data_IF_599886368247
#
_entry.id   IF_599886368247
#
_cell.length_a   1.000
_cell.length_b   1.000
_cell.length_c   1.000
_cell.angle_alpha   90.00
_cell.angle_beta   90.00
_cell.angle_gamma   90.00
#
_symmetry.space_group_name_H-M   'P 1'
#
loop_
_entity.id
_entity.type
_entity.pdbx_description
1 polymer ?
#
# COMPACT_ATOMS: atom_id res chain seq x y z
N UNK A 1 -48.71 34.52 61.75
CA UNK A 1 -48.46 34.54 60.08
C UNK A 1 -48.59 33.25 60.11
N UNK A 2 -48.46 32.70 59.02
CA UNK A 2 -48.04 31.64 58.67
C UNK A 2 -47.74 31.48 57.41
N UNK A 3 -47.19 30.22 56.70
CA UNK A 3 -47.42 29.67 55.35
C UNK A 3 -46.22 28.80 55.58
N UNK A 4 -46.27 27.37 54.69
CA UNK A 4 -47.13 26.54 53.82
C UNK A 4 -45.39 26.61 52.99
N UNK A 5 -45.84 25.32 52.71
CA UNK A 5 -45.62 24.22 51.58
C UNK A 5 -44.90 24.72 50.12
N UNK A 6 -43.60 24.58 49.88
CA UNK A 6 -43.69 23.77 48.29
C UNK A 6 -43.36 22.43 48.21
N UNK A 7 -43.99 21.92 46.92
CA UNK A 7 -44.30 20.63 46.87
C UNK A 7 -43.51 20.41 45.27
N UNK A 8 -43.46 19.09 44.73
CA UNK A 8 -42.95 18.71 44.01
C UNK A 8 -41.12 18.91 43.26
N UNK A 9 -40.75 17.60 43.01
CA UNK A 9 -41.25 16.81 41.86
C UNK A 9 -40.42 15.10 41.87
N UNK A 10 -40.76 13.95 41.35
CA UNK A 10 -40.52 13.24 41.40
C UNK A 10 -39.14 13.01 39.98
N UNK A 11 -38.01 12.14 40.85
CA UNK A 11 -36.96 10.98 39.98
C UNK A 11 -36.83 10.53 40.66
N UNK A 12 -37.38 9.48 40.89
CA UNK A 12 -37.33 7.72 40.45
C UNK A 12 -35.86 7.56 40.04
N UNK A 13 -35.62 6.99 41.21
CA UNK A 13 -35.21 5.51 41.12
C UNK A 13 -34.69 4.92 39.74
N UNK A 14 -33.85 5.26 38.89
CA UNK A 14 -33.29 4.81 37.48
C UNK A 14 -31.95 4.35 37.87
N UNK A 15 -31.26 5.12 39.16
CA UNK A 15 -29.78 4.58 39.22
C UNK A 15 -29.24 3.32 39.86
N UNK A 16 -30.21 2.30 40.40
CA UNK A 16 -29.94 1.35 40.52
C UNK A 16 -30.07 0.00 40.41
N UNK A 17 -30.46 -0.34 38.81
CA UNK A 17 -30.38 -1.04 38.15
C UNK A 17 -29.25 -1.70 37.65
N UNK A 18 -28.39 -2.86 38.53
CA UNK A 18 -27.38 -3.47 37.22
C UNK A 18 -27.51 -3.53 36.37
N UNK A 19 -27.10 -2.87 35.07
CA UNK A 19 -27.00 -2.90 33.87
C UNK A 19 -25.90 -4.50 34.23
N UNK A 20 -27.04 -5.78 33.53
CA UNK A 20 -26.21 -6.91 32.80
C UNK A 20 -24.62 -6.91 33.21
N UNK A 21 -24.73 -7.46 34.22
CA UNK A 21 -23.44 -8.56 34.54
C UNK A 21 -22.36 -8.68 33.43
N UNK A 22 -21.58 -8.08 33.20
CA UNK A 22 -20.92 -7.78 32.34
C UNK A 22 -20.14 -9.48 32.16
N UNK A 23 -20.27 -10.56 31.57
CA UNK A 23 -19.87 -11.32 31.46
C UNK A 23 -18.50 -11.55 31.62
N UNK A 24 -17.66 -12.00 32.82
CA UNK A 24 -16.21 -11.57 33.22
C UNK A 24 -15.58 -12.10 31.67
N UNK A 25 -14.68 -10.70 31.34
CA UNK A 25 -13.71 -10.85 30.10
C UNK A 25 -13.21 -12.21 30.26
N UNK A 26 -14.09 -13.07 29.48
CA UNK A 26 -13.33 -14.30 29.19
C UNK A 26 -12.14 -14.67 28.55
N UNK A 27 -11.09 -15.19 29.86
CA UNK A 27 -9.43 -14.77 29.16
C UNK A 27 -9.30 -15.13 27.72
N UNK A 28 -8.98 -14.34 26.89
CA UNK A 28 -8.94 -14.04 25.36
C UNK A 28 -7.86 -14.91 25.05
N UNK A 29 -8.16 -16.27 24.27
CA UNK A 29 -6.84 -17.02 24.07
C UNK A 29 -6.22 -16.23 23.36
N UNK A 30 -4.85 -15.94 23.38
CA UNK A 30 -4.41 -15.26 22.55
C UNK A 30 -3.84 -16.12 21.05
N UNK A 31 -4.28 -15.21 20.09
CA UNK A 31 -4.47 -16.37 18.80
C UNK A 31 -2.72 -15.97 18.78
N UNK A 32 -2.45 -17.25 18.07
CA UNK A 32 -1.23 -17.41 17.71
C UNK A 32 -0.98 -16.54 16.35
N UNK A 33 0.12 -16.08 16.28
CA UNK A 33 0.78 -15.41 15.12
C UNK A 33 0.83 -16.03 13.81
N UNK A 34 0.11 -15.76 12.66
CA UNK A 34 0.38 -16.83 11.22
C UNK A 34 1.99 -16.46 11.07
N UNK A 35 2.80 -16.77 11.65
CA UNK A 35 4.49 -17.05 11.39
C UNK A 35 4.73 -16.72 10.05
N UNK A 36 4.01 -17.32 9.36
CA UNK A 36 4.76 -18.14 7.78
C UNK A 36 4.63 -16.60 6.84
N UNK A 37 3.06 -16.08 6.95
CA UNK A 37 2.66 -15.01 6.07
C UNK A 37 3.24 -14.43 6.36
N UNK A 38 3.45 -13.10 7.68
CA UNK A 38 4.35 -12.56 8.32
C UNK A 38 5.77 -12.86 8.10
N UNK A 39 6.96 -13.63 8.08
CA UNK A 39 7.69 -13.86 7.80
C UNK A 39 7.89 -13.91 6.26
N UNK A 40 7.09 -14.37 5.48
CA UNK A 40 7.07 -13.96 3.98
C UNK A 40 6.86 -11.95 3.50
N UNK A 41 5.83 -11.56 4.09
CA UNK A 41 5.47 -10.29 4.34
C UNK A 41 6.73 -9.33 4.71
N UNK A 42 7.46 -9.81 5.59
CA UNK A 42 8.56 -9.17 6.42
C UNK A 42 9.85 -9.07 5.54
N UNK A 43 10.12 -10.33 4.90
CA UNK A 43 11.12 -11.07 3.91
C UNK A 43 11.20 -9.89 2.61
N UNK A 44 9.60 -9.70 2.02
CA UNK A 44 9.33 -8.83 0.64
C UNK A 44 9.63 -7.78 1.50
N UNK A 45 9.36 -6.91 2.64
CA UNK A 45 9.06 -5.75 2.77
C UNK A 45 11.01 -5.13 3.19
N UNK A 46 11.67 -6.31 3.35
CA UNK A 46 12.88 -5.49 3.68
C UNK A 46 13.58 -5.03 2.41
N UNK A 47 13.61 -5.77 1.45
CA UNK A 47 13.89 -4.99 0.32
C UNK A 47 13.91 -3.30 -0.19
N UNK A 48 12.93 -2.93 0.53
CA UNK A 48 12.73 -1.54 -0.13
C UNK A 48 13.63 -0.31 1.19
N UNK A 49 13.50 -0.76 2.29
CA UNK A 49 14.85 -0.05 3.17
C UNK A 49 16.36 -0.10 2.86
N UNK A 50 16.25 -1.44 2.19
CA UNK A 50 17.92 -1.99 1.26
C UNK A 50 17.85 -0.94 0.43
N UNK A 51 17.24 -1.02 -0.53
CA UNK A 51 16.96 -0.14 -1.86
C UNK A 51 16.67 1.66 -1.70
N UNK A 52 16.29 1.92 -0.43
CA UNK A 52 16.04 3.17 -0.10
C UNK A 52 17.74 3.72 0.46
N UNK A 53 17.99 3.22 1.16
CA UNK A 53 19.55 3.25 1.78
C UNK A 53 20.77 3.15 1.17
N UNK A 54 20.58 2.22 0.37
CA UNK A 54 21.75 1.65 -0.55
C UNK A 54 22.43 2.99 -1.36
N UNK A 55 22.02 4.37 -1.53
CA UNK A 55 22.57 5.49 -2.39
C UNK A 55 23.49 6.53 -1.47
N UNK A 56 22.95 6.81 -0.36
CA UNK A 56 23.25 7.21 0.44
C UNK A 56 25.26 7.58 0.95
N UNK A 57 25.35 6.19 0.96
CA UNK A 57 27.52 6.30 0.85
C UNK A 57 28.32 6.43 -0.41
N UNK A 58 27.63 6.37 -1.39
CA UNK A 58 27.87 6.92 -2.49
C UNK A 58 26.98 8.07 -3.44
N UNK A 59 25.80 8.78 -2.76
CA UNK A 59 25.27 9.31 -3.71
C UNK A 59 25.72 10.81 -4.34
N UNK A 60 26.64 11.82 -3.10
CA UNK A 60 27.71 12.95 -3.22
C UNK A 60 28.37 12.31 -4.57
N UNK A 61 29.65 11.72 -4.28
CA UNK A 61 30.34 11.14 -5.06
C UNK A 61 30.13 11.24 -6.37
N UNK A 62 28.64 10.65 -6.71
CA UNK A 62 27.89 9.70 -7.61
C UNK A 62 27.43 11.25 -8.53
N UNK A 63 26.83 12.46 -7.84
CA UNK A 63 26.51 13.68 -7.86
C UNK A 63 27.71 14.36 -8.68
N UNK A 64 29.30 14.42 -8.17
CA UNK A 64 30.23 14.95 -8.34
C UNK A 64 30.43 14.37 -10.03
N UNK A 65 30.48 12.90 -10.17
CA UNK A 65 31.47 12.40 -11.02
C UNK A 65 30.69 12.59 -12.18
N UNK A 66 29.13 12.48 -12.14
CA UNK A 66 28.09 12.66 -13.25
C UNK A 66 28.57 14.23 -13.96
N UNK A 67 29.32 14.90 -13.36
CA UNK A 67 29.95 16.31 -13.97
C UNK A 67 28.16 17.17 -13.02
N UNK A 68 27.53 16.82 -12.34
CA UNK A 68 26.11 17.81 -12.26
C UNK A 68 26.50 19.49 -11.47
N UNK A 69 27.28 19.31 -10.86
CA UNK A 69 28.57 20.70 -10.41
C UNK A 69 29.94 20.63 -10.43
N UNK A 70 30.21 21.48 -10.80
CA UNK A 70 32.18 22.08 -10.64
C UNK A 70 32.36 22.51 -9.09
N UNK A 71 31.50 22.94 -8.47
CA UNK A 71 31.47 23.12 -7.26
C UNK A 71 31.33 22.33 -6.45
N UNK A 72 32.23 21.50 -5.40
CA UNK A 72 32.21 20.55 -4.40
C UNK A 72 31.24 21.35 -3.32
N UNK A 73 31.47 22.31 -3.20
CA UNK A 73 29.96 22.97 -1.79
C UNK A 73 28.87 22.90 -2.05
N UNK A 74 28.39 22.62 -3.76
CA UNK A 74 27.05 22.43 -4.03
C UNK A 74 26.53 20.94 -4.32
N UNK A 75 27.47 19.99 -3.85
CA UNK A 75 27.41 18.68 -4.24
C UNK A 75 26.15 18.52 -3.49
N UNK A 76 25.66 18.74 -2.02
CA UNK A 76 25.01 18.13 -1.34
C UNK A 76 23.87 18.69 -1.68
N UNK A 77 23.72 19.94 -1.94
CA UNK A 77 22.38 20.74 -2.80
C UNK A 77 22.02 19.55 -3.63
N UNK A 78 22.42 19.00 -4.97
CA UNK A 78 22.22 18.17 -6.14
C UNK A 78 21.90 16.67 -5.29
N UNK A 79 22.40 16.06 -4.46
CA UNK A 79 22.33 15.04 -4.11
C UNK A 79 20.90 15.25 -3.11
N UNK A 80 20.47 16.49 -2.29
CA UNK A 80 19.30 16.40 -1.43
C UNK A 80 18.27 16.76 -2.24
N UNK A 81 18.42 17.02 -3.43
CA UNK A 81 17.30 17.41 -4.51
C UNK A 81 16.68 16.11 -5.48
N UNK A 82 17.83 15.12 -5.45
CA UNK A 82 17.70 13.45 -5.77
C UNK A 82 17.13 12.70 -4.97
N UNK A 83 17.62 12.99 -3.89
CA UNK A 83 16.95 12.66 -2.35
C UNK A 83 15.07 13.30 -1.62
N UNK A 84 15.31 14.68 -1.99
CA UNK A 84 13.77 15.07 -1.96
C UNK A 84 12.68 14.76 -3.03
N UNK A 85 13.19 14.55 -4.29
CA UNK A 85 12.11 13.89 -5.35
C UNK A 85 11.43 12.80 -5.38
N UNK A 86 12.27 12.00 -4.93
CA UNK A 86 11.94 10.74 -3.91
C UNK A 86 10.60 10.55 -3.50
N UNK A 87 11.33 11.66 -2.34
CA UNK A 87 10.07 11.59 -0.81
C UNK A 87 8.76 12.19 -1.39
N UNK A 88 8.96 13.49 -2.29
CA UNK A 88 7.86 14.01 -3.07
C UNK A 88 6.81 12.94 -3.98
N UNK A 89 7.70 12.38 -5.03
CA UNK A 89 7.02 11.90 -5.47
C UNK A 89 6.06 10.33 -5.26
N UNK A 90 6.69 9.98 -3.85
CA UNK A 90 5.96 8.92 -2.98
C UNK A 90 5.03 9.47 -1.92
N UNK A 91 4.61 10.78 -1.59
CA UNK A 91 3.89 11.15 -1.05
C UNK A 91 3.01 11.43 -2.33
N UNK A 92 2.96 12.01 -3.17
CA UNK A 92 1.80 12.25 -4.22
C UNK A 92 1.12 11.11 -4.61
N UNK A 93 1.90 9.88 -4.32
CA UNK A 93 1.52 8.46 -5.23
C UNK A 93 0.85 7.34 -4.11
N UNK A 94 1.36 7.49 -2.78
CA UNK A 94 0.93 6.69 -1.85
C UNK A 94 -0.53 6.37 -1.53
N UNK A 95 -1.04 7.19 -1.49
CA UNK A 95 -2.81 7.55 -1.22
C UNK A 95 -3.50 6.96 -2.57
N UNK A 96 -2.99 6.55 -3.67
CA UNK A 96 -3.38 6.00 -5.00
C UNK A 96 -3.01 4.87 -5.05
N UNK A 97 -2.20 4.05 -4.63
CA UNK A 97 -1.36 3.10 -4.85
C UNK A 97 -2.23 2.24 -3.20
N UNK A 98 -2.81 3.31 -1.87
CA UNK A 98 -3.34 2.41 -1.23
C UNK A 98 -4.67 1.62 -1.65
N UNK A 99 -5.55 3.38 -2.30
CA UNK A 99 -7.05 2.83 -2.88
C UNK A 99 -6.67 1.92 -4.19
N UNK A 100 -5.68 1.79 -4.82
CA UNK A 100 -5.67 0.66 -5.76
C UNK A 100 -5.35 -0.76 -5.30
N UNK A 101 -4.76 -0.64 -4.10
CA UNK A 101 -4.95 -1.89 -3.56
C UNK A 101 -6.08 -3.05 -2.79
N UNK A 102 -6.97 -1.65 -2.62
CA UNK A 102 -8.06 -1.65 -1.82
C UNK A 102 -9.23 -2.71 -3.39
N UNK A 103 -8.91 -1.75 -4.31
CA UNK A 103 -9.56 -2.35 -5.40
C UNK A 103 -9.17 -3.82 -6.36
N UNK A 104 -7.79 -3.88 -6.54
CA UNK A 104 -7.20 -4.80 -7.15
C UNK A 104 -6.74 -5.91 -6.49
N UNK A 105 -6.60 -5.96 -5.08
CA UNK A 105 -6.01 -6.80 -4.27
C UNK A 105 -5.10 -6.23 -3.74
N UNK A 106 -4.10 -6.83 -2.53
CA UNK A 106 -3.01 -6.71 -1.75
C UNK A 106 -1.90 -7.10 -2.84
N UNK A 107 -1.92 -8.62 -2.99
CA UNK A 107 -0.53 -9.27 -3.57
C UNK A 107 -0.25 -8.24 -5.17
N UNK A 108 -1.07 -8.34 -5.72
CA UNK A 108 -0.84 -7.63 -7.44
C UNK A 108 0.13 -6.20 -7.23
N UNK A 109 -0.62 -5.54 -6.12
CA UNK A 109 0.06 -4.14 -6.24
C UNK A 109 1.10 -3.90 -5.41
N UNK A 110 1.43 -5.43 -4.53
CA UNK A 110 2.93 -4.95 -3.86
C UNK A 110 3.87 -5.38 -4.84
N UNK A 111 3.50 -6.21 -5.48
CA UNK A 111 4.36 -7.24 -6.75
C UNK A 111 4.65 -6.22 -7.42
N UNK A 112 3.56 -5.22 -7.93
CA UNK A 112 3.53 -4.10 -9.32
C UNK A 112 4.69 -3.19 -8.73
N UNK A 113 4.49 -2.28 -7.39
CA UNK A 113 5.02 -1.32 -6.86
C UNK A 113 6.55 -1.94 -6.67
N UNK A 114 6.81 -3.43 -6.10
CA UNK A 114 8.58 -3.65 -5.98
C UNK A 114 9.03 -3.76 -7.45
N UNK A 115 8.53 -4.15 -8.47
CA UNK A 115 8.93 -4.25 -9.71
C UNK A 115 9.19 -3.13 -10.24
N UNK A 116 8.49 -1.66 -9.95
CA UNK A 116 8.67 -0.37 -10.18
C UNK A 116 9.78 -0.27 -9.63
N UNK A 117 10.38 -0.10 -7.89
CA UNK A 117 11.36 -0.22 -7.65
C UNK A 117 13.01 -0.53 -7.91
N UNK A 118 12.37 -1.70 -8.53
CA UNK A 118 13.49 -2.83 -8.92
C UNK A 118 14.06 -2.23 -10.21
N UNK A 119 13.32 -1.63 -11.28
CA UNK A 119 13.67 -1.16 -13.06
C UNK A 119 14.28 -0.17 -12.45
N UNK A 120 13.91 0.94 -11.08
CA UNK A 120 14.17 2.10 -10.91
C UNK A 120 15.91 2.27 -10.60
N UNK A 121 15.95 1.32 -9.41
CA UNK A 121 17.00 0.91 -9.00
C UNK A 121 18.08 0.59 -10.18
N UNK A 122 18.20 -0.50 -11.60
CA UNK A 122 18.91 -0.37 -12.72
C UNK A 122 18.76 0.77 -13.42
N UNK A 123 17.78 1.39 -13.43
CA UNK A 123 17.99 2.60 -14.28
C UNK A 123 18.81 3.71 -13.53
N UNK A 124 18.94 3.58 -12.39
CA UNK A 124 19.68 4.65 -11.29
C UNK A 124 20.89 4.27 -11.21
N UNK A 125 21.44 3.35 -11.45
CA UNK A 125 23.01 2.64 -11.65
C UNK A 125 23.26 2.86 -12.58
N UNK A 126 22.51 2.56 -13.89
CA UNK A 126 22.89 3.09 -15.20
C UNK A 126 23.32 4.83 -15.58
N UNK A 127 22.61 5.64 -15.00
CA UNK A 127 22.56 6.70 -15.29
C UNK A 127 24.25 7.58 -15.16
N UNK A 128 24.30 8.52 -16.30
CA UNK A 128 25.44 9.09 -16.43
C UNK A 128 25.72 10.81 -16.27
N UNK A 129 23.73 11.05 -16.24
CA UNK A 129 23.83 12.45 -16.26
C UNK A 129 22.72 12.84 -15.00
N UNK A 130 22.81 13.98 -14.16
CA UNK A 130 21.90 14.58 -13.42
C UNK A 130 20.58 14.26 -13.42
N UNK A 131 20.15 14.70 -14.16
CA UNK A 131 18.16 14.39 -15.13
C UNK A 131 17.74 13.06 -14.76
N UNK A 132 18.99 12.37 -15.31
CA UNK A 132 18.53 10.85 -15.54
C UNK A 132 18.25 10.26 -14.21
N UNK A 133 19.43 10.44 -13.32
CA UNK A 133 19.66 9.84 -11.48
C UNK A 133 18.36 10.65 -11.02
N UNK A 134 17.57 11.70 -11.07
CA UNK A 134 16.40 12.12 -10.69
C UNK A 134 15.20 11.68 -11.27
N UNK A 135 15.34 11.58 -12.34
CA UNK A 135 14.06 10.60 -13.05
C UNK A 135 13.55 9.45 -12.49
N UNK A 136 15.11 8.59 -12.97
CA UNK A 136 14.60 7.52 -11.69
C UNK A 136 14.66 7.12 -10.37
N UNK A 137 15.05 7.95 -9.66
CA UNK A 137 14.70 8.21 -8.27
C UNK A 137 12.98 8.83 -8.28
N UNK A 138 12.56 9.61 -9.08
CA UNK A 138 11.18 10.20 -9.06
C UNK A 138 10.54 9.01 -9.55
N UNK A 139 10.94 7.82 -10.19
CA UNK A 139 10.12 6.89 -11.03
C UNK A 139 10.30 5.62 -9.38
N UNK A 140 11.37 5.77 -8.91
CA UNK A 140 11.36 5.00 -7.18
C UNK A 140 10.42 5.17 -6.64
N UNK A 141 10.68 6.66 -6.30
CA UNK A 141 9.15 6.88 -5.41
C UNK A 141 7.77 6.97 -5.67
N UNK A 142 7.66 7.36 -7.06
CA UNK A 142 6.04 7.08 -7.78
C UNK A 142 5.85 5.57 -7.24
N UNK A 143 6.71 4.43 -8.08
CA UNK A 143 5.99 3.40 -7.61
C UNK A 143 6.54 2.62 -6.27
N UNK A 144 7.01 3.34 -4.81
CA UNK A 144 6.83 3.02 -3.91
C UNK A 144 5.85 2.90 -2.73
N UNK A 145 4.55 2.51 -3.29
CA UNK A 145 3.19 2.21 -2.68
C UNK A 145 3.28 1.33 -1.38
N UNK A 146 4.44 0.48 -1.54
CA UNK A 146 4.02 -0.49 -0.75
C UNK A 146 4.28 -0.52 0.76
N UNK A 147 5.13 0.33 1.90
CA UNK A 147 4.93 0.41 2.78
C UNK A 147 3.12 0.98 3.48
N UNK A 148 2.53 1.55 2.57
CA UNK A 148 1.20 1.44 3.39
C UNK A 148 0.25 -0.27 2.94
N UNK A 149 0.76 -0.81 1.45
CA UNK A 149 -0.37 -1.74 1.69
C UNK A 149 0.20 -3.13 3.08
N UNK A 150 1.31 -3.16 2.90
CA UNK A 150 2.28 -3.80 4.22
C UNK A 150 1.69 -3.49 5.20
N UNK A 151 0.80 -2.55 5.86
CA UNK A 151 0.60 -1.94 6.89
C UNK A 151 -0.97 -2.88 6.70
N UNK A 152 -1.28 -2.40 5.58
CA UNK A 152 -3.34 -3.24 5.62
C UNK A 152 -2.80 -4.85 5.71
N UNK A 153 -2.01 -5.24 5.43
CA UNK A 153 -1.71 -6.57 4.90
C UNK A 153 -1.55 -7.16 6.44
N UNK A 154 -0.75 -6.78 7.05
CA UNK A 154 -0.34 -6.66 8.50
C UNK A 154 -1.62 -6.61 9.49
N UNK A 155 -2.64 -5.67 9.37
CA UNK A 155 -3.84 -5.35 9.97
C UNK A 155 -4.88 -6.54 9.59
N UNK A 156 -4.95 -7.18 8.13
CA UNK A 156 -5.86 -7.98 7.87
C UNK A 156 -5.42 -9.22 8.19
N UNK A 157 -4.36 -9.82 8.36
CA UNK A 157 -3.52 -11.07 8.86
C UNK A 157 -3.77 -11.17 10.42
N UNK A 158 -4.00 -10.41 11.00
CA UNK A 158 -3.57 -9.84 12.75
C UNK A 158 -5.09 -10.19 13.46
N UNK A 159 -5.02 -10.21 14.79
CA UNK A 159 -6.19 -10.15 15.67
C UNK A 159 -5.79 -8.78 16.56
N UNK A 160 -6.78 -8.16 17.41
CA UNK A 160 -6.55 -7.59 18.32
C UNK A 160 -5.41 -7.99 19.38
N UNK A 161 -5.27 -9.27 19.61
CA UNK A 161 -4.25 -10.13 20.63
C UNK A 161 -3.37 -9.98 20.25
N UNK A 162 -3.04 -9.90 19.39
CA UNK A 162 -1.51 -10.50 18.47
C UNK A 162 -1.19 -9.08 17.52
N UNK A 163 -2.10 -8.14 17.00
CA UNK A 163 -1.45 -6.94 16.16
C UNK A 163 -0.57 -6.46 16.90
N UNK A 164 -0.27 -5.87 17.99
CA UNK A 164 0.46 -5.05 18.70
C UNK A 164 2.06 -5.99 18.63
N UNK A 165 2.12 -7.12 18.27
CA UNK A 165 3.48 -7.90 18.67
C UNK A 165 3.85 -7.77 16.84
N UNK A 166 2.47 -8.01 15.92
CA UNK A 166 2.98 -7.93 14.72
C UNK A 166 3.44 -6.52 13.50
N UNK A 167 2.79 -5.51 14.58
CA UNK A 167 3.23 -3.89 13.42
C UNK A 167 4.59 -3.91 14.32
N UNK A 168 5.33 -4.60 15.86
CA UNK A 168 6.76 -4.51 16.15
C UNK A 168 7.54 -4.39 14.88
N UNK A 169 6.96 -5.45 14.25
CA UNK A 169 8.03 -6.13 13.80
C UNK A 169 8.55 -5.26 11.99
N UNK A 170 7.68 -4.29 11.79
CA UNK A 170 7.50 -3.11 10.43
C UNK A 170 8.86 -2.68 10.77
N UNK A 171 8.84 -1.69 12.06
CA UNK A 171 9.87 -0.94 12.35
C UNK A 171 11.34 -1.47 12.36
N UNK A 172 11.49 -2.75 13.08
CA UNK A 172 12.76 -3.48 13.25
C UNK A 172 12.86 -4.11 11.45
N UNK A 173 12.28 -3.89 10.86
CA UNK A 173 12.52 -4.81 8.97
C UNK A 173 13.51 -3.24 8.93
N UNK A 174 12.96 -2.42 9.05
CA UNK A 174 13.50 -0.79 8.57
C UNK A 174 14.55 -0.85 9.13
N UNK A 175 14.60 -0.77 10.46
CA UNK A 175 16.59 -1.25 10.82
C UNK A 175 17.59 -1.85 10.12
N UNK A 176 16.77 -3.26 10.04
CA UNK A 176 17.94 -4.30 9.75
C UNK A 176 18.22 -3.90 7.94
N UNK A 177 17.45 -3.06 7.03
CA UNK A 177 17.33 -2.55 6.06
C UNK A 177 18.19 -1.16 6.03
N UNK A 178 18.24 -0.64 6.97
CA UNK A 178 19.38 0.45 7.20
C UNK A 178 20.82 -0.03 7.77
N UNK A 179 21.04 -0.95 8.15
CA UNK A 179 22.06 -1.87 8.59
C UNK A 179 22.62 -2.56 7.31
N UNK A 180 21.87 -3.48 6.20
CA UNK A 180 22.33 -3.88 5.10
C UNK A 180 22.84 -3.08 3.85
N UNK A 181 21.60 -2.09 4.16
CA UNK A 181 21.45 -1.25 2.48
C UNK A 181 23.33 -0.16 2.40
N UNK A 182 23.72 0.59 3.62
CA UNK A 182 24.81 1.48 3.28
C UNK A 182 26.04 0.51 3.21
N UNK A 183 25.87 -0.56 4.02
CA UNK A 183 26.73 -1.42 3.91
C UNK A 183 27.33 -1.93 2.41
N UNK A 184 26.29 -2.59 1.66
CA UNK A 184 26.50 -2.82 0.22
C UNK A 184 26.62 -1.54 -0.70
N UNK A 185 25.94 -0.28 -0.19
CA UNK A 185 26.13 1.02 -1.12
C UNK A 185 27.94 1.04 -1.30
N UNK A 186 28.46 1.11 -0.03
CA UNK A 186 29.88 1.59 0.36
C UNK A 186 30.73 0.70 -0.30
N UNK A 187 30.59 -0.46 0.15
CA UNK A 187 31.44 -2.00 -0.20
C UNK A 187 31.13 -2.17 -2.03
N UNK A 188 30.63 -1.92 -2.48
CA UNK A 188 30.03 -2.10 -3.99
C UNK A 188 29.89 -0.92 -4.52
N UNK A 189 30.56 0.27 -4.60
CA UNK A 189 30.56 1.00 -4.63
C UNK A 189 32.12 1.43 -5.76
N UNK A 190 31.77 1.98 -7.39
CA UNK A 190 33.24 1.85 -7.54
C UNK A 190 34.27 0.44 -8.10
N UNK A 191 33.76 -0.84 -8.05
CA UNK A 191 34.55 -1.84 -8.04
C UNK A 191 35.64 -1.96 -8.64
N UNK A 192 35.67 -1.23 -10.02
CA UNK A 192 36.90 -1.17 -10.74
C UNK A 192 38.34 -1.05 -10.16
N UNK A 193 38.17 0.70 -9.04
CA UNK A 193 38.87 0.64 -8.25
C UNK A 193 39.05 0.17 -6.89
N UNK A 194 38.21 -0.60 -6.61
CA UNK A 194 38.27 -0.84 -5.04
C UNK A 194 38.48 -2.47 -5.26
N UNK A 195 38.33 -3.13 -6.07
CA UNK A 195 38.63 -4.33 -6.46
C UNK A 195 39.94 -4.53 -8.00
N UNK A 196 40.62 -3.90 -8.15
CA UNK A 196 41.29 -4.37 -9.54
C UNK A 196 41.36 -5.62 -10.01
N UNK A 197 41.55 -6.28 -8.99
CA UNK A 197 42.43 -7.92 -8.90
C UNK A 197 40.62 -8.85 -10.30
N UNK A 198 39.57 -8.25 -9.34
CA UNK A 198 38.34 -9.07 -9.85
C UNK A 198 37.39 -8.64 -11.34
N UNK A 199 37.79 -7.01 -10.78
CA UNK A 199 36.21 -6.31 -12.13
C UNK A 199 37.66 -5.32 -12.90
N UNK A 200 39.02 -5.65 -13.09
CA UNK A 200 40.04 -4.23 -14.13
C UNK A 200 39.36 -5.20 -15.55
N UNK A 201 39.78 -4.38 -16.29
CA UNK A 201 39.58 -4.63 -17.65
C UNK A 201 39.80 -6.77 -18.58
N UNK A 202 40.83 -7.00 -17.32
CA UNK A 202 40.87 -7.92 -17.55
C UNK A 202 40.22 -9.62 -17.07
N UNK A 203 39.17 -8.94 -16.58
CA UNK A 203 38.39 -9.81 -15.40
C UNK A 203 37.23 -10.49 -16.23
N UNK A 204 37.47 -11.86 -15.62
CA UNK A 204 37.23 -13.16 -16.27
C UNK A 204 35.57 -13.29 -17.45
N UNK A 205 34.49 -11.87 -16.87
CA UNK A 205 33.83 -11.78 -18.02
C UNK A 205 33.44 -11.18 -19.29
N UNK A 206 34.56 -10.09 -19.52
CA UNK A 206 34.44 -9.19 -20.75
C UNK A 206 33.98 -7.88 -20.25
N UNK A 207 33.87 -7.78 -18.74
CA UNK A 207 32.21 -6.55 -18.68
C UNK A 207 33.38 -5.47 -18.15
N UNK A 208 34.64 -5.74 -17.95
CA UNK A 208 35.51 -4.63 -17.16
C UNK A 208 34.82 -2.89 -17.83
N UNK A 209 34.94 -2.98 -19.08
CA UNK A 209 34.63 -1.46 -19.39
C UNK A 209 33.05 -1.05 -18.77
N UNK A 210 32.45 -1.99 -18.76
CA UNK A 210 31.01 -1.56 -18.20
C UNK A 210 30.91 -1.41 -16.37
N UNK A 211 31.75 -1.54 -15.49
CA UNK A 211 32.39 -1.33 -14.32
C UNK A 211 32.78 0.49 -14.24
N UNK A 212 34.23 0.17 -15.68
CA UNK A 212 34.82 1.51 -15.57
C UNK A 212 33.97 3.04 -16.30
N UNK A 213 32.78 2.48 -16.83
CA UNK A 213 31.91 3.08 -17.11
C UNK A 213 30.49 3.71 -16.29
N UNK A 214 30.48 2.62 -15.43
CA UNK A 214 28.85 2.43 -14.72
C UNK A 214 29.58 2.17 -13.20
N UNK A 215 30.15 3.36 -12.72
CA UNK A 215 31.22 2.97 -11.23
C UNK A 215 29.75 2.66 -10.05
N UNK A 216 28.68 3.06 -10.20
CA UNK A 216 27.26 2.95 -9.19
C UNK A 216 26.56 1.73 -9.62
N UNK A 217 26.68 1.09 -10.73
CA UNK A 217 25.61 0.02 -11.06
C UNK A 217 26.06 -1.29 -10.24
N UNK A 218 26.92 -1.23 -9.82
CA UNK A 218 26.93 -2.89 -9.28
C UNK A 218 26.12 -2.85 -7.92
N UNK A 219 26.34 -1.78 -7.29
CA UNK A 219 25.88 -1.99 -5.27
C UNK A 219 23.37 -1.83 -6.15
N UNK A 220 23.77 -1.20 -7.22
CA UNK A 220 21.98 -0.81 -7.47
C UNK A 220 21.83 -2.25 -8.99
N UNK A 221 23.00 -2.72 -9.03
CA UNK A 221 22.30 -4.23 -9.87
C UNK A 221 22.06 -5.19 -8.50
N UNK A 222 22.85 -5.42 -7.02
CA UNK A 222 22.28 -6.10 -6.30
C UNK A 222 20.96 -6.02 -5.75
N UNK A 223 21.20 -4.59 -5.30
CA UNK A 223 19.83 -4.18 -4.69
C UNK A 223 18.59 -4.29 -5.77
N UNK A 224 19.06 -4.72 -6.71
CA UNK A 224 17.49 -5.46 -7.73
C UNK A 224 17.76 -6.40 -8.21
N UNK A 225 18.32 -7.30 -7.61
CA UNK A 225 18.47 -8.45 -7.48
C UNK A 225 17.71 -9.09 -6.20
N UNK A 226 18.32 -8.49 -5.13
CA UNK A 226 17.59 -9.04 -4.03
C UNK A 226 15.73 -8.36 -4.23
N UNK A 227 15.94 -7.48 -4.85
CA UNK A 227 14.49 -7.19 -4.64
C UNK A 227 13.78 -8.01 -5.49
N UNK A 228 14.21 -8.54 -6.68
CA UNK A 228 13.51 -9.67 -7.76
C UNK A 228 13.25 -10.60 -6.69
N UNK A 229 14.21 -11.20 -6.53
CA UNK A 229 14.27 -12.55 -5.46
C UNK A 229 13.09 -11.95 -4.58
N UNK A 230 12.57 -10.72 -3.75
CA UNK A 230 11.64 -10.97 -2.97
C UNK A 230 10.31 -11.02 -3.45
N UNK A 231 10.07 -10.48 -4.80
CA UNK A 231 8.96 -10.56 -6.04
C UNK A 231 8.75 -11.92 -6.19
N UNK A 232 10.08 -12.47 -6.58
CA UNK A 232 9.41 -14.03 -6.96
C UNK A 232 8.84 -14.71 -5.98
N UNK A 233 9.49 -14.76 -4.85
CA UNK A 233 9.28 -15.37 -3.41
C UNK A 233 7.59 -14.60 -3.00
N UNK A 234 7.50 -13.31 -3.63
CA UNK A 234 6.13 -12.78 -2.94
C UNK A 234 5.01 -13.55 -4.40
N UNK A 235 5.37 -13.90 -5.29
CA UNK A 235 4.89 -14.17 -6.65
C UNK A 235 4.32 -15.30 -6.40
N UNK A 236 5.04 -16.44 -5.36
CA UNK A 236 4.35 -18.06 -5.06
C UNK A 236 4.12 -17.98 -4.19
N UNK A 237 4.44 -17.16 -2.54
CA UNK A 237 4.43 -17.78 -1.17
C UNK A 237 3.24 -16.95 -0.79
N UNK A 238 3.04 -15.56 -1.24
CA UNK A 238 2.26 -15.04 -0.63
C UNK A 238 0.64 -14.69 -1.24
N UNK A 239 -0.32 -15.09 -0.09
CA UNK A 239 -1.85 -15.56 -0.96
C UNK A 239 -2.77 -13.79 -0.90
N UNK A 240 -3.62 -13.62 -1.43
CA UNK A 240 -4.23 -12.58 -1.46
C UNK A 240 -4.94 -12.64 -0.14
N UNK A 241 -4.54 -11.53 0.62
CA UNK A 241 -5.16 -10.69 1.71
C UNK A 241 -6.94 -10.33 1.96
N UNK A 242 -6.87 -9.49 0.27
CA UNK A 242 -7.78 -8.37 0.58
C UNK A 242 -9.29 -9.50 1.15
N UNK A 243 -10.03 -8.39 2.37
CA UNK A 243 -11.11 -9.83 2.76
C UNK A 243 -12.16 -9.83 1.68
N UNK A 244 -12.51 -9.05 0.79
CA UNK A 244 -13.76 -9.10 0.00
C UNK A 244 -13.85 -9.98 -1.50
N UNK A 245 -12.09 -10.50 -1.85
CA UNK A 245 -11.62 -11.34 -2.85
C UNK A 245 -11.49 -12.57 -1.81
N UNK A 246 -11.14 -12.65 -1.01
CA UNK A 246 -11.03 -13.97 -0.02
C UNK A 246 -12.54 -14.53 0.25
N UNK A 247 -13.35 -13.79 0.36
CA UNK A 247 -14.94 -14.17 0.79
C UNK A 247 -15.44 -14.57 -0.05
N UNK A 248 -15.48 -13.91 -1.17
CA UNK A 248 -15.80 -14.39 -2.75
C UNK A 248 -15.20 -15.60 -3.37
N UNK A 249 -13.57 -15.84 -3.09
CA UNK A 249 -12.97 -16.95 -3.68
C UNK A 249 -13.65 -18.27 -2.73
N UNK A 250 -14.10 -17.97 -1.37
CA UNK A 250 -14.41 -19.09 -0.32
C UNK A 250 -16.12 -19.61 -0.88
N UNK A 251 -16.43 -18.32 -1.27
CA UNK A 251 -18.25 -18.65 -1.56
C UNK A 251 -18.22 -19.48 -2.87
N UNK A 252 -16.95 -19.17 -3.83
CA UNK A 252 -16.77 -19.80 -5.14
C UNK A 252 -16.48 -21.66 -4.92
N UNK A 253 -15.78 -21.82 -4.25
CA UNK A 253 -15.40 -22.75 -3.50
C UNK A 253 -16.59 -23.71 -2.62
N UNK A 254 -17.11 -23.29 -2.26
CA UNK A 254 -17.56 -24.23 -0.79
C UNK A 254 -19.23 -24.24 -2.49
N UNK A 255 -19.67 -23.25 -3.21
CA UNK A 255 -20.66 -23.67 -4.38
C UNK A 255 -20.80 -24.94 -4.75
N UNK A 256 -21.36 -25.92 -4.43
CA UNK A 256 -21.55 -27.16 -4.53
C UNK A 256 -21.47 -27.23 -6.56
N UNK A 257 -20.77 -28.10 -7.02
CA UNK A 257 -20.65 -28.42 -8.66
C UNK A 257 -21.83 -28.44 -9.39
N UNK A 258 -22.60 -28.74 -8.61
CA UNK A 258 -24.15 -28.49 -9.55
C UNK A 258 -24.87 -27.05 -9.83
N UNK A 259 -24.29 -26.28 -8.84
CA UNK A 259 -24.57 -25.27 -9.41
C UNK A 259 -23.73 -24.23 -9.85
N UNK A 260 -22.29 -24.82 -9.93
CA UNK A 260 -21.19 -24.20 -11.00
C UNK A 260 -21.61 -24.32 -12.82
N UNK A 261 -22.22 -25.79 -12.80
CA UNK A 261 -22.80 -26.22 -14.31
C UNK A 261 -24.26 -25.60 -14.20
N UNK A 262 -25.06 -25.12 -13.44
CA UNK A 262 -26.11 -24.31 -14.04
C UNK A 262 -26.14 -23.26 -14.35
N UNK A 263 -24.87 -22.80 -13.51
CA UNK A 263 -24.11 -21.29 -13.87
C UNK A 263 -23.96 -21.10 -15.33
N UNK A 264 -22.81 -22.15 -15.30
CA UNK A 264 -22.65 -22.30 -16.98
C UNK A 264 -23.97 -22.23 -18.23
N UNK A 265 -24.49 -23.24 -17.56
CA UNK A 265 -25.36 -23.35 -18.65
C UNK A 265 -26.60 -22.56 -18.57
N UNK A 266 -26.65 -21.11 -17.26
CA UNK A 266 -27.12 -20.10 -17.50
C UNK A 266 -26.95 -18.87 -18.18
N UNK A 267 -25.68 -18.69 -18.21
CA UNK A 267 -24.79 -17.78 -18.87
C UNK A 267 -24.79 -18.04 -20.21
N UNK A 268 -24.38 -19.72 -20.47
CA UNK A 268 -24.33 -19.91 -22.23
C UNK A 268 -25.85 -19.64 -22.63
N UNK A 269 -26.85 -19.48 -21.86
CA UNK A 269 -28.28 -19.58 -22.25
C UNK A 269 -28.83 -17.98 -22.19
N UNK A 270 -28.13 -17.17 -21.84
CA UNK A 270 -28.26 -15.65 -21.73
C UNK A 270 -27.21 -14.92 -22.64
N UNK A 271 -26.04 -15.67 -23.11
CA UNK A 271 -25.53 -15.32 -24.41
C UNK A 271 -25.99 -15.95 -25.49
N UNK A 272 -26.22 -17.10 -25.88
CA UNK A 272 -27.30 -17.01 -27.07
C UNK A 272 -28.70 -16.29 -27.20
N UNK A 273 -29.59 -16.29 -25.75
CA UNK A 273 -30.48 -15.03 -26.03
C UNK A 273 -30.23 -13.93 -26.51
N UNK A 274 -28.90 -13.10 -26.20
CA UNK A 274 -28.46 -12.00 -26.27
C UNK A 274 -28.21 -12.12 -27.99
N UNK A 275 -27.23 -13.08 -28.82
CA UNK A 275 -27.15 -13.14 -30.14
C UNK A 275 -28.53 -13.60 -31.17
N UNK A 276 -29.54 -14.45 -30.11
CA UNK A 276 -30.45 -14.39 -30.82
C UNK A 276 -31.38 -12.82 -31.20
N UNK A 277 -31.52 -12.40 -30.01
CA UNK A 277 -32.26 -10.44 -30.45
C UNK A 277 -31.46 -10.10 -31.63
N UNK A 278 -29.76 -10.19 -31.51
CA UNK A 278 -28.84 -9.25 -32.82
C UNK A 278 -29.58 -10.30 -33.89
N UNK A 279 -29.77 -11.34 -34.20
CA UNK A 279 -30.17 -11.92 -35.48
C UNK A 279 -31.62 -11.76 -35.87
N UNK A 280 -32.50 -11.36 -35.14
CA UNK A 280 -33.84 -10.61 -35.69
C UNK A 280 -33.84 -9.64 -36.03
N UNK A 281 -32.72 -8.89 -35.90
CA UNK A 281 -33.06 -6.84 -36.06
C UNK A 281 -32.40 -6.81 -37.46
N UNK A 282 -32.12 -7.88 -38.44
CA UNK A 282 -31.38 -7.67 -40.07
C UNK A 282 -32.17 -8.14 -41.05
N UNK A 283 -33.25 -8.26 -40.53
CA UNK A 283 -34.05 -8.58 -42.02
C UNK A 283 -35.28 -7.80 -42.09
N UNK A 284 -35.31 -6.42 -42.37
CA UNK A 284 -35.76 -5.39 -43.50
C UNK A 284 -35.16 -4.24 -43.69
N UNK A 285 -34.78 -4.43 -44.93
CA UNK A 285 -35.00 -2.96 -45.96
C UNK A 285 -33.73 -3.40 -46.82
N UNK A 286 -34.44 -4.36 -48.19
CA UNK A 286 -33.51 -3.84 -48.85
C UNK A 286 -34.31 -4.00 -50.73
N UNK A 287 -35.07 -2.62 -50.72
CA UNK A 287 -35.19 -2.56 -52.12
C UNK A 287 -35.00 -0.85 -52.22
N UNK A 288 -34.13 -0.70 -52.75
CA UNK A 288 -33.97 0.86 -53.45
C UNK A 288 -32.99 0.62 -54.53
N UNK A 289 -34.56 0.67 -55.61
CA UNK A 289 -33.78 0.92 -57.13
C UNK A 289 -33.91 2.59 -56.95
N UNK A 290 -32.90 2.93 -57.22
CA UNK A 290 -31.89 4.06 -58.64
C UNK A 290 -30.81 4.56 -58.27
N UNK A 291 -30.01 4.04 -59.27
CA UNK A 291 -28.47 5.27 -59.77
C UNK A 291 -28.26 6.39 -59.12
N UNK A 292 -27.28 7.00 -58.11
CA UNK A 292 -25.93 7.32 -59.04
C UNK A 292 -24.73 7.35 -58.39
N UNK A 293 -23.79 6.90 -58.43
CA UNK A 293 -22.02 7.57 -58.82
C UNK A 293 -21.70 8.16 -57.21
N UNK A 294 -20.41 7.19 -56.83
CA UNK A 294 -19.20 8.16 -56.37
C UNK A 294 -19.56 8.14 -54.64
N UNK A 295 -18.26 7.61 -54.17
CA UNK A 295 -16.75 7.47 -54.70
C UNK A 295 -15.95 6.83 -53.32
N UNK A 296 -14.95 6.46 -53.54
CA UNK A 296 -13.58 5.93 -52.40
C UNK A 296 -13.89 5.68 -51.10
N UNK A 297 -13.19 4.03 -50.76
CA UNK A 297 -11.76 4.01 -50.48
C UNK A 297 -11.50 5.02 -48.95
N UNK A 298 -11.12 5.03 -48.09
CA UNK A 298 -10.51 5.05 -46.97
C UNK A 298 -10.80 4.56 -45.15
N UNK A 299 -9.85 4.32 -44.57
CA UNK A 299 -9.29 4.05 -43.74
C UNK A 299 -9.13 4.80 -42.37
N UNK A 300 -9.49 4.45 -41.21
CA UNK A 300 -8.86 5.17 -39.97
C UNK A 300 -9.50 6.07 -39.16
N UNK A 301 -9.75 5.37 -37.91
CA UNK A 301 -9.19 5.89 -36.62
C UNK A 301 -10.49 7.01 -35.96
N UNK A 302 -10.70 6.30 -34.43
CA UNK A 302 -11.12 7.64 -33.50
C UNK A 302 -12.33 8.55 -32.76
N UNK A 303 -12.54 7.66 -31.68
CA UNK A 303 -13.18 8.52 -30.52
C UNK A 303 -14.13 9.66 -30.69
N UNK A 304 -14.87 9.84 -30.39
CA UNK A 304 -15.46 10.83 -29.12
C UNK A 304 -16.60 10.88 -28.44
N UNK A 305 -17.04 10.43 -27.21
CA UNK A 305 -17.87 11.92 -26.60
C UNK A 305 -19.71 11.44 -26.33
N UNK A 306 -20.45 11.46 -25.41
CA UNK A 306 -21.32 11.69 -24.72
C UNK A 306 -22.63 11.68 -25.03
N UNK A 307 -23.49 11.31 -24.05
CA UNK A 307 -24.93 10.90 -24.09
C UNK A 307 -26.06 11.36 -22.88
N UNK A 308 -26.68 12.31 -22.87
CA UNK A 308 -27.81 13.16 -21.43
C UNK A 308 -28.32 12.10 -21.21
N UNK A 309 -29.05 12.48 -19.90
CA UNK A 309 -30.36 12.01 -19.11
C UNK A 309 -31.73 12.63 -19.22
N UNK A 310 -32.79 11.74 -18.94
CA UNK A 310 -33.71 12.95 -19.08
C UNK A 310 -34.43 11.49 -17.82
N UNK A 311 -36.03 12.21 -17.16
CA UNK A 311 -36.72 12.35 -16.40
C UNK A 311 -38.08 11.62 -16.83
N UNK A 312 -38.84 11.19 -15.65
CA UNK A 312 -40.44 11.42 -15.82
C UNK A 312 -41.16 10.67 -14.39
N UNK A 313 -42.16 11.04 -14.45
CA UNK A 313 -43.13 11.13 -12.93
C UNK A 313 -44.71 10.06 -13.29
N UNK A 314 -44.61 10.27 -11.90
CA UNK A 314 -45.91 9.81 -11.39
C UNK A 314 -47.28 10.16 -12.09
N UNK A 315 -48.43 9.16 -11.84
CA UNK A 315 -49.80 9.50 -10.80
C UNK A 315 -50.67 8.49 -11.39
N UNK A 316 -51.43 7.85 -10.64
CA UNK A 316 -53.03 7.49 -10.36
C UNK A 316 -53.55 6.46 -11.37
N UNK A 317 -54.20 5.36 -11.02
CA UNK A 317 -55.01 5.15 -10.60
C UNK A 317 -56.51 4.50 -10.94
N UNK A 318 -56.97 3.20 -10.62
CA UNK A 318 -58.46 3.36 -10.59
C UNK A 318 -58.74 1.71 -10.01
N UNK A 319 -59.59 1.47 -9.14
CA UNK A 319 -60.31 0.11 -8.46
C UNK A 319 -61.76 -0.64 -8.51
N UNK A 320 -61.69 -2.06 -9.09
CA UNK A 320 -62.72 -2.67 -9.36
C UNK A 320 -63.09 -3.51 -8.01
N UNK A 321 -64.00 -3.96 -7.90
CA UNK A 321 -64.69 -4.67 -6.79
C UNK A 321 -65.44 -5.69 -7.71
N UNK A 322 -65.36 -6.61 -7.17
CA UNK A 322 -66.69 -7.84 -7.33
C UNK A 322 -66.75 -8.40 -6.34
N UNK A 323 -67.96 -9.15 -5.85
CA UNK A 323 -68.92 -9.22 -4.68
C UNK A 323 -68.67 -11.08 -4.74
N UNK A 324 -69.25 -12.05 -3.41
CA UNK A 324 -69.86 -13.35 -3.21
C UNK A 324 -68.85 -14.59 -3.24
N UNK A 325 -69.00 -15.44 -1.86
CA UNK A 325 -70.19 -15.70 -1.24
C UNK A 325 -69.07 -16.53 -0.38
N UNK A 326 -69.87 -16.56 1.23
CA UNK A 326 -70.18 -17.45 1.78
C UNK A 326 -69.00 -18.84 2.41
N UNK A 327 -68.31 -18.90 3.34
CA UNK A 327 -68.66 -19.79 5.09
C UNK A 327 -67.72 -19.88 5.77
N UNK A 328 -68.22 -19.28 6.78
CA UNK A 328 -67.44 -19.59 8.64
C UNK A 328 -66.65 -20.97 8.71
N UNK A 329 -66.28 -21.25 9.71
CA UNK A 329 -64.80 -20.29 10.58
C UNK A 329 -63.99 -21.43 10.99
N UNK A 330 -63.04 -21.42 11.43
CA UNK A 330 -61.69 -22.35 11.67
C UNK A 330 -61.09 -21.19 12.59
N UNK A 331 -60.87 -21.19 13.56
CA UNK A 331 -60.23 -20.05 14.88
C UNK A 331 -58.78 -20.85 14.21
N UNK A 332 -57.46 -20.24 13.75
CA UNK A 332 -56.31 -20.09 13.82
C UNK A 332 -55.75 -18.48 13.94
N UNK A 333 -55.78 -17.81 15.22
CA UNK A 333 -55.15 -16.68 15.15
C UNK A 333 -53.86 -16.70 14.06
N UNK A 334 -53.57 -15.69 13.36
CA UNK A 334 -52.19 -15.03 12.24
C UNK A 334 -51.32 -15.62 13.36
N UNK A 335 -50.35 -15.94 12.75
CA UNK A 335 -49.59 -15.66 13.10
C UNK A 335 -48.78 -14.44 12.46
N UNK A 336 -48.27 -13.66 13.60
CA UNK A 336 -47.08 -12.61 13.26
C UNK A 336 -46.17 -12.94 12.56
N UNK A 337 -45.98 -13.12 11.50
CA UNK A 337 -44.61 -12.74 10.91
C UNK A 337 -44.12 -11.59 11.62
N UNK A 338 -43.42 -11.61 12.51
CA UNK A 338 -42.94 -10.76 13.44
C UNK A 338 -41.67 -10.70 12.05
N UNK A 339 -41.53 -9.28 11.63
CA UNK A 339 -39.93 -9.70 10.36
C UNK A 339 -38.79 -9.64 11.68
N UNK A 340 -37.86 -10.63 11.31
CA UNK A 340 -36.35 -10.91 11.70
C UNK A 340 -36.07 -9.20 12.00
N UNK A 341 -35.76 -8.80 12.64
CA UNK A 341 -34.78 -7.16 12.70
C UNK A 341 -33.65 -8.11 11.33
N UNK A 342 -33.84 -6.91 9.87
CA UNK A 342 -32.88 -7.11 9.53
C UNK A 342 -31.53 -6.45 9.89
N UNK A 343 -30.16 -7.34 10.70
CA UNK A 343 -29.17 -6.45 11.34
C UNK A 343 -28.71 -6.07 9.64
N UNK A 344 -29.62 -5.22 8.99
CA UNK A 344 -28.82 -4.22 8.03
C UNK A 344 -28.24 -3.65 9.23
N UNK A 345 -27.14 -3.35 9.28
CA UNK A 345 -25.77 -2.35 9.96
C UNK A 345 -26.31 -1.22 8.71
N UNK A 346 -26.18 -0.11 9.14
CA UNK A 346 -26.35 1.29 8.46
C UNK A 346 -25.38 1.29 8.16
N UNK A 347 -25.48 1.28 6.62
CA UNK A 347 -24.15 1.60 5.41
C UNK A 347 -23.69 2.75 5.99
N UNK A 348 -23.44 2.65 6.56
CA UNK A 348 -22.45 3.92 7.47
C UNK A 348 -21.31 4.43 5.76
N UNK A 349 -21.53 5.76 4.93
CA UNK A 349 -21.01 5.92 4.02
C UNK A 349 -19.69 5.86 3.95
N UNK A 350 -18.45 4.88 3.68
CA UNK A 350 -17.78 5.02 4.03
C UNK A 350 -16.71 6.58 3.88
N UNK A 351 -16.18 6.79 4.87
CA UNK A 351 -15.87 8.24 4.96
C UNK A 351 -14.90 8.32 4.27
N UNK A 352 -14.78 9.57 2.78
CA UNK A 352 -14.34 9.64 2.19
C UNK A 352 -12.37 10.17 2.49
N UNK A 353 -11.64 9.70 1.96
CA UNK A 353 -9.94 9.88 2.48
C UNK A 353 -9.90 11.09 2.44
N UNK A 354 -10.36 12.08 1.84
CA UNK A 354 -10.89 13.30 1.84
C UNK A 354 -11.13 14.34 3.22
N UNK A 355 -12.61 13.59 3.68
CA UNK A 355 -13.34 13.54 4.79
C UNK A 355 -12.51 13.56 5.93
N UNK A 356 -11.91 12.54 5.94
CA UNK A 356 -10.78 11.95 7.10
C UNK A 356 -9.40 12.99 7.51
N UNK A 357 -8.92 13.52 6.30
CA UNK A 357 -7.93 14.67 6.18
C UNK A 357 -8.06 15.98 6.36
N UNK A 358 -9.75 15.88 6.43
CA UNK A 358 -10.45 17.37 6.56
C UNK A 358 -10.52 17.62 8.19
N UNK A 359 -10.13 16.14 8.84
CA UNK A 359 -10.60 16.41 10.76
C UNK A 359 -9.31 17.24 11.03
N UNK A 360 -9.26 18.51 11.96
CA UNK A 360 -8.26 19.41 12.61
C UNK A 360 -7.32 18.44 13.16
N UNK A 361 -7.78 17.19 14.02
CA UNK A 361 -6.64 16.92 14.70
C UNK A 361 -5.64 15.73 14.05
N UNK A 362 -6.47 15.06 12.80
CA UNK A 362 -5.57 14.24 12.53
C UNK A 362 -4.53 15.24 11.47
N UNK A 363 -5.48 16.51 11.21
CA UNK A 363 -4.14 17.52 10.12
C UNK A 363 -2.85 17.74 11.26
N UNK A 364 -3.43 18.46 12.91
CA UNK A 364 -2.38 18.46 13.45
C UNK A 364 -1.58 17.61 13.74
N UNK A 365 -1.77 16.50 13.60
CA UNK A 365 -0.82 15.12 13.74
C UNK A 365 0.27 15.11 12.74
N UNK A 366 -0.50 14.95 11.29
CA UNK A 366 0.17 14.75 10.10
C UNK A 366 1.41 16.31 9.86
N UNK A 367 1.15 16.96 10.48
CA UNK A 367 1.85 18.48 10.52
C UNK A 367 3.08 17.96 11.14
N UNK A 368 2.79 17.68 12.75
CA UNK A 368 3.60 17.60 13.73
C UNK A 368 4.79 16.15 13.13
N UNK A 369 4.40 15.60 12.62
CA UNK A 369 5.02 14.36 12.01
C UNK A 369 5.74 14.34 10.84
N UNK A 370 5.33 15.18 9.98
CA UNK A 370 6.05 15.85 8.97
C UNK A 370 7.06 16.54 9.14
N UNK A 371 7.05 17.77 10.53
CA UNK A 371 7.89 18.52 10.99
C UNK A 371 9.10 17.46 11.32
N UNK A 372 8.75 16.49 12.13
CA UNK A 372 9.31 15.96 12.94
C UNK A 372 10.45 14.56 11.70
N UNK A 373 9.37 14.00 10.44
CA UNK A 373 10.49 13.57 9.63
C UNK A 373 11.32 14.44 8.81
N UNK A 374 11.06 15.72 8.39
CA UNK A 374 11.60 16.55 8.03
C UNK A 374 12.75 16.66 9.17
N UNK A 375 12.87 16.97 10.17
CA UNK A 375 14.22 17.01 11.01
C UNK A 375 15.37 15.56 11.03
N UNK A 376 14.11 14.41 11.10
CA UNK A 376 14.83 13.58 11.12
C UNK A 376 15.94 13.05 9.67
N UNK A 377 15.17 12.97 8.39
CA UNK A 377 16.07 13.33 7.23
C UNK A 377 16.73 13.78 6.89
N UNK A 378 17.01 15.45 6.99
CA UNK A 378 17.55 16.27 7.29
C UNK A 378 18.99 16.17 8.08
N UNK A 379 18.59 15.53 9.40
CA UNK A 379 19.71 15.11 10.27
C UNK A 379 20.60 13.81 9.37
N UNK A 380 19.95 12.98 8.86
CA UNK A 380 20.75 11.84 7.83
C UNK A 380 20.98 12.57 6.62
N UNK A 381 20.66 13.41 6.59
CA UNK A 381 21.53 13.59 5.10
C UNK A 381 22.20 14.33 5.39
N UNK A 382 22.14 15.35 6.16
CA UNK A 382 23.32 16.20 6.51
C UNK A 382 24.80 15.34 7.07
N UNK A 383 24.44 14.67 7.89
CA UNK A 383 25.27 13.22 8.49
C UNK A 383 26.40 12.89 7.38
N UNK A 384 25.32 12.64 6.61
CA UNK A 384 25.87 12.16 5.41
C UNK A 384 27.05 13.01 4.36
N UNK A 385 26.59 14.01 4.31
CA UNK A 385 27.13 15.20 3.30
C UNK A 385 28.55 15.10 4.51
N UNK A 386 28.66 15.58 5.58
CA UNK A 386 29.33 15.94 6.40
C UNK A 386 30.45 14.88 6.55
N UNK A 387 29.92 13.19 6.57
CA UNK A 387 31.55 12.40 6.27
C UNK A 387 31.82 12.37 5.13
N UNK A 388 31.31 12.68 3.61
CA UNK A 388 31.83 13.27 2.33
C UNK A 388 32.73 14.06 2.61
N UNK A 389 32.17 15.62 2.63
CA UNK A 389 32.99 16.55 2.44
C UNK A 389 34.22 16.57 2.86
N UNK A 390 35.22 17.09 2.01
CA UNK A 390 36.31 17.40 2.75
C UNK A 390 37.12 18.17 3.89
N UNK A 391 37.66 18.27 4.90
CA UNK A 391 38.51 19.05 5.91
C UNK A 391 38.36 20.61 5.51
N UNK A 392 38.38 20.75 4.33
CA UNK A 392 38.66 22.18 4.34
C UNK A 392 37.20 23.11 4.10
N UNK A 393 36.22 22.25 3.98
CA UNK A 393 35.07 22.40 3.56
C UNK A 393 34.13 22.44 4.94
N UNK A 394 35.19 21.61 6.11
CA UNK A 394 34.48 21.50 7.42
C UNK A 394 33.54 19.86 7.12
N UNK A 395 34.04 19.17 6.78
CA UNK A 395 33.86 17.81 6.38
C UNK A 395 35.04 16.76 7.25
N UNK A 396 34.69 15.42 7.31
CA UNK A 396 35.62 14.49 7.25
C UNK A 396 36.42 14.23 6.17
N UNK A 397 35.35 14.23 5.26
CA UNK A 397 36.40 13.26 3.51
C UNK A 397 36.42 12.07 3.36
N UNK A 398 35.42 10.85 4.11
CA UNK A 398 35.84 9.95 4.16
C UNK A 398 35.12 9.18 3.50
N UNK A 399 35.61 8.19 2.14
CA UNK A 399 35.61 7.37 0.80
C UNK A 399 34.15 6.88 1.20
N UNK A 400 33.02 6.46 0.53
CA UNK A 400 32.03 5.47 0.56
C UNK A 400 32.20 4.40 1.01
N UNK A 401 33.44 3.56 1.62
CA UNK A 401 33.14 1.82 1.92
C UNK A 401 33.12 2.60 3.49
N UNK A 402 34.24 3.56 4.05
CA UNK A 402 33.92 3.97 5.36
C UNK A 402 32.77 4.88 5.70
N UNK A 403 32.36 5.69 4.86
CA UNK A 403 30.58 5.90 5.41
C UNK A 403 29.92 5.43 5.53
N UNK A 404 29.63 4.25 4.65
CA UNK A 404 29.20 3.12 4.24
C UNK A 404 28.69 2.19 6.17
N UNK A 405 30.31 1.79 6.29
CA UNK A 405 30.20 1.18 7.71
C UNK A 405 29.53 2.11 8.65
N UNK A 406 29.71 3.65 8.85
CA UNK A 406 29.62 4.20 9.51
C UNK A 406 28.00 4.54 9.80
N UNK A 407 27.35 4.55 8.97
CA UNK A 407 26.04 4.24 8.87
C UNK A 407 25.20 2.86 9.00
N UNK A 408 25.71 2.11 8.57
CA UNK A 408 25.66 0.76 8.88
C UNK A 408 25.15 0.65 10.81
N UNK A 409 26.56 0.98 11.29
CA UNK A 409 26.58 1.13 12.89
C UNK A 409 25.44 1.63 12.95
N UNK A 410 24.88 3.21 12.64
CA UNK A 410 23.60 4.13 13.14
C UNK A 410 22.92 3.08 12.88
N UNK A 411 22.26 2.04 12.10
CA UNK A 411 21.40 1.68 11.58
C UNK A 411 21.22 0.17 12.43
N UNK A 412 22.56 -0.19 12.87
CA UNK A 412 22.57 -1.10 13.83
C UNK A 412 22.10 -0.96 15.52
N UNK A 413 22.83 0.47 15.94
CA UNK A 413 22.03 1.28 16.68
C UNK A 413 20.34 1.30 17.30
N UNK A 414 20.00 1.71 16.01
CA UNK A 414 18.57 1.86 15.73
C UNK A 414 17.73 0.29 15.78
N UNK A 415 18.44 -0.31 15.51
CA UNK A 415 17.59 -1.93 16.03
C UNK A 415 18.01 -2.15 17.30
N UNK A 416 19.51 -2.10 18.16
CA UNK A 416 19.15 -2.00 19.15
C UNK A 416 18.27 -1.16 20.24
N UNK A 417 17.95 -0.03 19.65
CA UNK A 417 17.26 0.68 20.28
C UNK A 417 15.67 0.06 20.62
N UNK A 418 14.60 -0.15 19.43
CA UNK A 418 14.18 -0.94 19.28
C UNK A 418 14.17 -1.95 20.01
N UNK A 419 15.06 -2.93 20.32
CA UNK A 419 15.41 -4.43 20.97
C UNK A 419 15.08 -3.99 22.93
N UNK A 420 15.60 -2.94 22.98
CA UNK A 420 16.00 -2.24 24.23
C UNK A 420 14.51 -1.93 24.82
N UNK A 421 14.29 -1.16 24.12
CA UNK A 421 12.87 -0.44 24.47
C UNK A 421 11.67 -1.39 24.57
N UNK A 422 11.86 -2.75 23.38
CA UNK A 422 10.52 -3.34 23.93
C UNK A 422 10.70 -4.60 24.91
N UNK A 423 12.01 -4.71 25.50
CA UNK A 423 12.52 -5.44 26.79
C UNK A 423 12.47 -4.61 28.04
N UNK A 424 12.18 -3.35 27.79
CA UNK A 424 11.95 -2.55 29.11
C UNK A 424 10.54 -2.99 28.85
N UNK A 425 9.66 -2.24 27.61
CA UNK A 425 7.92 -2.36 28.17
C UNK A 425 7.40 -3.54 28.28
N UNK A 426 8.15 -4.56 27.82
CA UNK A 426 7.48 -5.83 28.49
C UNK A 426 8.05 -5.93 29.71
N UNK A 427 9.07 -5.49 30.29
CA UNK A 427 9.23 -5.93 31.74
C UNK A 427 8.35 -5.05 32.44
N UNK A 428 7.92 -3.95 32.04
CA UNK A 428 6.98 -2.52 32.74
C UNK A 428 5.87 -3.55 32.98
N UNK A 429 5.36 -4.21 31.82
CA UNK A 429 3.83 -4.99 31.31
C UNK A 429 3.75 -6.06 33.06
N UNK A 430 5.29 -6.70 33.26
CA UNK A 430 5.29 -7.58 34.34
C UNK A 430 5.15 -6.98 35.78
N UNK A 431 5.66 -6.11 35.78
CA UNK A 431 5.63 -5.02 37.13
C UNK A 431 4.13 -4.52 37.33
N UNK A 432 3.08 -4.13 36.09
CA UNK A 432 2.34 -3.94 36.66
C UNK A 432 0.87 -4.64 36.23
N UNK A 433 1.14 -5.88 36.15
CA UNK A 433 0.59 -7.23 36.32
C UNK A 433 0.44 -7.41 37.31
N UNK A 434 1.41 -7.82 38.27
CA UNK A 434 1.74 -8.00 39.28
C UNK A 434 0.61 -6.76 40.56
N UNK A 435 0.61 -6.09 40.22
CA UNK A 435 -0.17 -4.27 41.11
C UNK A 435 -1.50 -4.55 40.92
N UNK A 436 -2.25 -4.84 40.01
CA UNK A 436 -3.73 -5.51 40.24
C UNK A 436 -3.75 -6.42 40.69
#
# INVERSE_FOLDING_TARGET
>A
MPQQQTLSNGADDFEQEPLLTSPSPTPTKQSSLPKRKIVILLTMRLAEPINFTIIFPFINDMVFSIGATSDQASVGFYAGIIESLFALSQTLTILYWGSLSDRIGRKPVLLMGLSGVACSAVLFGLSQTFWWAVAARAMAGATNGNVAIVKSVMGEITDETNQARAFSLLPLTWTVGCLIGPLLGGYLSKPAQQYPDIFAKHAWAGLGGLWEKFPFFLPCAISAAITVASIVMGAFLLEETLPELVEKREREQKRPEAARQQSHASALKSNVAANRITNYGAMDNNNNNNNSSAISFANETTSTSHRPKARRASTSGIRVHSLHSGYTPTHTPPRSTCPLPSNSVPDHPTSSVWELLAIGQIQKVMISYAFLALISVALDALMVLYLYEPIKLGGVGFSSDSTGILLSINGLGGALDLVLHRKINNGTQHWFGHAC
#
